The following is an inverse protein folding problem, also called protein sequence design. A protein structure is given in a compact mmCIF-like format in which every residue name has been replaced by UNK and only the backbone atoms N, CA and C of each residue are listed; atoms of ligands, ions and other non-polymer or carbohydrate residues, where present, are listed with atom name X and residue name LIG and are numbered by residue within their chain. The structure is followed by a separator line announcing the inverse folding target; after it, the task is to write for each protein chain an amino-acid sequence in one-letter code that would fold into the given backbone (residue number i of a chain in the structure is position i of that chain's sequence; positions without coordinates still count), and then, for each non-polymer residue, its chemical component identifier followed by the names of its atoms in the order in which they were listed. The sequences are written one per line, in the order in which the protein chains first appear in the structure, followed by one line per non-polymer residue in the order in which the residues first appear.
data_IF_410483522595
#
_entry.id   IF_410483522595
#
_cell.length_a   1.000
_cell.length_b   1.000
_cell.length_c   1.000
_cell.angle_alpha   90.00
_cell.angle_beta   90.00
_cell.angle_gamma   90.00
#
_symmetry.space_group_name_H-M   'P 1'
#
loop_
_entity.id
_entity.type
_entity.pdbx_description
1 polymer ?
#
# COMPACT_ATOMS: atom_id res chain seq x y z
N UNK A 1 0.25 4.93 -36.40
CA UNK A 1 0.37 5.66 -35.59
C UNK A 1 0.48 5.11 -33.83
N UNK A 2 1.74 5.24 -33.38
CA UNK A 2 2.82 4.26 -32.24
C UNK A 2 2.21 4.21 -30.98
N UNK A 3 1.80 3.47 -30.28
CA UNK A 3 1.47 3.37 -28.67
C UNK A 3 2.33 3.83 -27.69
N UNK A 4 3.55 3.91 -28.13
CA UNK A 4 4.71 4.28 -27.11
C UNK A 4 4.52 5.92 -26.53
N UNK A 5 4.01 6.58 -27.03
CA UNK A 5 3.40 8.04 -26.39
C UNK A 5 2.35 7.81 -25.79
N UNK A 6 1.53 7.27 -25.31
CA UNK A 6 0.85 7.28 -23.81
C UNK A 6 1.64 6.63 -23.23
N UNK A 7 2.49 6.19 -23.24
CA UNK A 7 3.13 5.59 -21.85
C UNK A 7 4.31 6.21 -20.91
N UNK A 8 4.47 7.32 -21.99
CA UNK A 8 5.99 8.13 -21.87
C UNK A 8 5.42 9.56 -21.26
N UNK A 9 3.84 9.80 -20.80
CA UNK A 9 3.18 10.43 -20.12
C UNK A 9 2.94 10.04 -18.63
N UNK A 10 3.15 9.03 -18.35
CA UNK A 10 2.36 8.66 -16.43
C UNK A 10 3.90 8.97 -15.95
N UNK A 11 4.94 9.68 -15.64
CA UNK A 11 6.01 9.27 -14.94
C UNK A 11 6.36 10.51 -14.35
N UNK A 12 5.05 11.61 -14.89
CA UNK A 12 5.45 13.19 -14.01
C UNK A 12 4.45 13.70 -13.29
N UNK A 13 3.44 13.10 -12.85
CA UNK A 13 2.38 13.67 -12.28
C UNK A 13 2.63 13.57 -10.97
N UNK A 14 3.44 14.00 -9.99
CA UNK A 14 3.63 14.41 -8.61
C UNK A 14 3.07 15.07 -7.74
N UNK A 15 2.13 14.85 -8.54
CA UNK A 15 0.75 16.23 -7.30
C UNK A 15 -0.35 15.19 -7.84
N UNK A 16 -1.07 15.32 -6.86
CA UNK A 16 -2.33 14.59 -6.47
C UNK A 16 -3.73 15.43 -7.29
N UNK A 17 -5.17 14.45 -7.23
CA UNK A 17 -5.86 15.21 -7.66
C UNK A 17 -6.64 16.67 -7.83
N UNK A 18 -6.23 16.91 -6.74
CA UNK A 18 -6.43 18.45 -6.04
C UNK A 18 -4.85 19.41 -6.47
N UNK A 19 -3.93 18.89 -6.88
CA UNK A 19 -2.97 19.60 -7.34
C UNK A 19 -1.95 19.73 -6.14
N UNK A 20 -2.12 18.97 -5.08
CA UNK A 20 -1.36 19.21 -3.78
C UNK A 20 0.19 18.40 -4.11
N UNK A 21 1.20 18.57 -3.89
CA UNK A 21 2.32 17.62 -4.33
C UNK A 21 2.40 16.59 -3.62
N UNK A 22 2.47 14.92 -4.57
CA UNK A 22 2.03 13.54 -3.64
C UNK A 22 3.18 13.90 -2.61
N UNK A 23 3.22 13.22 -1.36
CA UNK A 23 4.39 12.94 -0.66
C UNK A 23 4.86 12.39 -1.08
N UNK A 24 6.56 12.45 -0.71
CA UNK A 24 7.52 11.14 -1.39
C UNK A 24 6.81 9.60 -1.30
N UNK A 25 6.67 8.95 -2.32
CA UNK A 25 6.85 7.58 -1.89
C UNK A 25 7.67 7.05 -1.25
N UNK A 26 7.43 6.52 -0.08
CA UNK A 26 8.59 5.95 1.00
C UNK A 26 8.70 4.75 0.34
N UNK A 27 9.72 4.91 -0.53
CA UNK A 27 10.25 3.50 -0.64
C UNK A 27 10.38 2.42 0.02
N UNK A 28 9.07 1.81 0.08
CA UNK A 28 9.12 0.69 0.84
C UNK A 28 10.11 -0.50 1.23
N UNK A 29 10.67 -0.46 1.88
CA UNK A 29 11.85 -1.25 2.03
C UNK A 29 11.64 -2.86 2.04
N UNK A 30 11.92 -3.78 2.44
CA UNK A 30 12.05 -4.61 2.73
C UNK A 30 10.92 -5.28 4.33
N UNK A 31 11.80 -4.29 5.05
CA UNK A 31 11.08 -4.11 6.67
C UNK A 31 9.47 -3.60 6.63
N UNK A 32 8.46 -3.64 4.69
CA UNK A 32 7.48 -3.42 4.94
C UNK A 32 6.15 -4.72 4.58
N UNK A 33 7.71 -5.77 4.26
CA UNK A 33 6.90 -7.04 3.85
C UNK A 33 6.77 -7.85 5.39
N UNK A 34 7.86 -8.00 6.04
CA UNK A 34 7.57 -8.45 7.26
C UNK A 34 6.66 -7.39 8.07
N UNK A 35 6.38 -6.24 8.09
CA UNK A 35 5.11 -5.56 9.26
C UNK A 35 3.72 -6.44 8.37
N UNK A 36 3.88 -6.26 7.34
CA UNK A 36 2.17 -6.86 6.30
C UNK A 36 2.08 -8.17 6.49
N UNK A 37 3.38 -9.20 7.13
CA UNK A 37 2.95 -10.52 7.67
C UNK A 37 2.59 -10.33 9.18
N UNK A 38 3.33 -9.54 9.78
CA UNK A 38 3.18 -9.31 11.44
C UNK A 38 1.85 -8.74 11.54
N UNK A 39 1.13 -7.88 11.01
CA UNK A 39 -0.32 -7.30 10.96
C UNK A 39 -1.39 -8.51 10.67
N UNK A 40 -0.93 -9.69 9.60
CA UNK A 40 -1.59 -10.61 9.20
C UNK A 40 -1.65 -11.35 10.13
N UNK A 41 -0.45 -12.26 10.91
CA UNK A 41 -0.85 -13.06 12.07
C UNK A 41 -1.51 -12.21 13.51
N UNK A 42 -1.40 -10.75 13.73
CA UNK A 42 -2.41 -9.86 14.45
C UNK A 42 -3.71 -10.27 13.97
N UNK A 43 -4.47 -10.34 12.63
CA UNK A 43 -5.36 -9.99 12.51
C UNK A 43 -5.93 -11.59 12.60
N UNK A 44 -5.11 -12.93 12.33
CA UNK A 44 -5.36 -14.13 12.57
C UNK A 44 -6.10 -14.22 14.32
N UNK A 45 -4.81 -13.81 15.19
CA UNK A 45 -5.12 -13.90 16.46
C UNK A 45 -6.00 -12.90 17.20
N UNK A 46 -6.59 -12.15 16.58
CA UNK A 46 -7.83 -11.01 16.51
C UNK A 46 -8.97 -12.01 16.20
N UNK A 47 -9.22 -13.04 14.79
CA UNK A 47 -10.34 -14.01 14.68
C UNK A 47 -10.29 -14.66 15.71
N UNK A 48 -9.60 -15.58 16.16
CA UNK A 48 -9.19 -16.47 16.95
C UNK A 48 -9.87 -16.05 18.39
N UNK A 49 -9.97 -14.90 18.78
CA UNK A 49 -10.28 -14.29 19.85
C UNK A 49 -11.96 -13.92 20.04
N UNK A 50 -12.56 -13.76 18.41
CA UNK A 50 -14.11 -13.10 18.93
C UNK A 50 -13.40 -11.64 18.22
N UNK A 51 -12.79 -11.16 17.67
CA UNK A 51 -12.60 -9.33 17.54
C UNK A 51 -13.24 -9.28 16.30
N UNK A 52 -14.20 -9.37 15.59
CA UNK A 52 -14.52 -9.38 14.06
C UNK A 52 -14.13 -8.23 13.86
N UNK A 53 -14.56 -7.19 14.38
CA UNK A 53 -14.06 -6.05 13.81
C UNK A 53 -13.05 -5.55 13.98
N UNK A 54 -12.37 -5.62 14.52
CA UNK A 54 -10.37 -5.32 15.06
C UNK A 54 -9.82 -6.46 13.58
N UNK A 55 -10.26 -7.82 13.92
CA UNK A 55 -9.41 -8.40 12.74
C UNK A 55 -9.63 -7.74 10.93
N UNK A 56 -11.05 -7.65 11.10
CA UNK A 56 -10.87 -6.82 9.58
C UNK A 56 -10.53 -5.30 9.35
N UNK A 57 -10.02 -4.36 10.61
CA UNK A 57 -9.46 -3.18 10.45
C UNK A 57 -7.88 -3.81 10.11
N UNK A 58 -7.61 -4.77 10.67
CA UNK A 58 -6.36 -5.12 10.50
C UNK A 58 -5.82 -5.20 9.60
N UNK A 59 -6.59 -6.26 9.16
CA UNK A 59 -6.27 -7.04 7.43
C UNK A 59 -6.33 -5.99 6.27
N UNK A 60 -7.36 -4.78 6.78
CA UNK A 60 -7.50 -3.71 5.77
C UNK A 60 -5.79 -2.74 5.82
N UNK A 61 -5.34 -2.48 7.09
CA UNK A 61 -3.93 -2.17 7.53
C UNK A 61 -3.05 -2.74 6.86
N UNK A 62 -3.02 -4.37 7.07
CA UNK A 62 -2.05 -4.99 6.57
C UNK A 62 -1.87 -5.08 4.44
N UNK A 63 -3.18 -4.85 4.00
CA UNK A 63 -3.07 -4.52 2.39
C UNK A 63 -2.87 -3.20 2.03
N UNK A 64 -2.88 -2.12 3.04
CA UNK A 64 -2.03 -0.66 2.79
C UNK A 64 -0.84 -0.67 2.40
N UNK A 65 -0.71 -1.39 3.76
CA UNK A 65 1.15 -1.76 3.83
C UNK A 65 1.48 -1.95 2.72
N UNK A 66 1.04 -3.38 1.81
CA UNK A 66 1.50 -4.01 1.20
C UNK A 66 1.64 -3.36 -0.57
N UNK A 67 0.41 -2.52 -0.81
CA UNK A 67 0.21 -1.34 -1.41
C UNK A 67 1.47 -0.80 -1.08
N UNK A 68 1.43 0.53 -0.50
CA UNK A 68 2.58 1.27 -0.20
C UNK A 68 4.44 0.61 -0.14
N UNK A 69 4.19 -0.83 0.01
CA UNK A 69 5.44 -1.83 -0.42
C UNK A 69 5.73 -2.10 -2.02
N UNK A 70 4.26 -2.07 -2.75
CA UNK A 70 4.53 -1.96 -4.40
C UNK A 70 4.88 -1.05 -4.85
N UNK A 71 4.54 0.63 -4.75
CA UNK A 71 4.62 1.54 -5.32
C UNK A 71 6.36 1.87 -5.34
N UNK A 72 6.97 1.57 -4.50
CA UNK A 72 8.23 1.65 -3.97
C UNK A 72 9.10 1.07 -5.00
N UNK A 73 9.15 0.08 -5.78
CA UNK A 73 10.03 -0.58 -6.75
C UNK A 73 9.80 -0.21 -7.61
#
# INVERSE_FOLDING_TARGET
MSLSRLFQRRASLGTDLFGKKLPPAISAREETIDLAEDLRRMSERAYHAGLDRSCSLIEVAAQMVEMEGVEGR
#
